data_IF_247217442659
#
_entry.id   IF_247217442659
#
_cell.length_a   1.000
_cell.length_b   1.000
_cell.length_c   1.000
_cell.angle_alpha   90.00
_cell.angle_beta   90.00
_cell.angle_gamma   90.00
#
_symmetry.space_group_name_H-M   'P 1'
#
loop_
_entity.id
_entity.type
_entity.pdbx_description
1 polymer ?
#
# COMPACT_ATOMS: atom_id res chain seq x y z
N UNK A 1 34.97 -49.33 47.91
CA UNK A 1 34.74 -48.36 46.48
C UNK A 1 33.56 -47.35 46.04
N UNK A 2 33.37 -46.45 46.69
CA UNK A 2 32.25 -45.86 46.67
C UNK A 2 32.06 -45.03 45.02
N UNK A 3 31.09 -45.36 44.01
CA UNK A 3 30.47 -44.78 42.99
C UNK A 3 30.14 -43.28 42.97
N UNK A 4 30.46 -42.45 42.13
CA UNK A 4 30.67 -41.45 42.14
C UNK A 4 29.23 -40.94 40.89
N UNK A 5 27.96 -40.40 41.80
CA UNK A 5 26.65 -40.28 40.78
C UNK A 5 26.74 -38.88 40.34
N UNK A 6 27.01 -38.65 38.96
CA UNK A 6 27.10 -37.31 38.20
C UNK A 6 25.87 -36.93 37.65
N UNK A 7 25.27 -35.70 38.65
CA UNK A 7 23.94 -35.35 38.82
C UNK A 7 23.67 -34.39 37.26
N UNK A 8 23.23 -34.90 36.35
CA UNK A 8 23.06 -33.66 35.20
C UNK A 8 21.99 -32.57 35.56
N UNK A 9 22.00 -31.34 35.57
CA UNK A 9 21.02 -30.04 35.70
C UNK A 9 21.17 -30.03 34.03
N UNK A 10 19.58 -30.34 34.41
CA UNK A 10 18.66 -29.87 33.28
C UNK A 10 18.42 -28.02 33.13
N UNK A 11 19.50 -27.30 32.17
CA UNK A 11 18.66 -26.15 31.96
C UNK A 11 17.93 -25.88 31.17
N UNK A 12 16.55 -25.62 32.05
CA UNK A 12 15.30 -25.06 31.14
C UNK A 12 15.73 -23.25 30.59
N UNK A 13 16.19 -23.67 29.53
CA UNK A 13 15.99 -22.63 28.32
C UNK A 13 14.49 -21.66 28.25
N UNK A 14 14.78 -20.97 29.04
CA UNK A 14 13.08 -20.06 28.80
C UNK A 14 13.64 -19.29 27.68
N UNK A 15 12.55 -19.97 26.55
CA UNK A 15 11.88 -19.20 25.41
C UNK A 15 11.66 -18.15 25.67
N UNK A 16 12.35 -16.86 25.67
CA UNK A 16 11.60 -15.32 25.73
C UNK A 16 10.75 -14.77 24.59
N UNK A 17 9.39 -15.60 24.29
CA UNK A 17 8.73 -14.50 22.63
C UNK A 17 8.67 -13.66 22.94
N UNK A 18 9.55 -12.96 22.64
CA UNK A 18 9.16 -11.44 21.58
C UNK A 18 7.93 -11.72 21.27
N UNK A 19 6.65 -11.08 21.30
CA UNK A 19 5.69 -10.64 20.67
C UNK A 19 5.95 -9.27 20.03
N UNK A 20 6.77 -9.56 18.78
CA UNK A 20 6.96 -8.69 17.67
C UNK A 20 5.41 -8.56 17.35
N UNK A 21 5.11 -6.97 17.68
CA UNK A 21 3.39 -6.10 17.25
C UNK A 21 4.12 -6.38 15.50
N UNK A 22 2.90 -6.39 14.87
CA UNK A 22 2.95 -6.66 13.55
C UNK A 22 3.35 -5.39 13.00
N UNK A 23 4.59 -4.85 12.72
CA UNK A 23 5.24 -3.77 12.57
C UNK A 23 4.73 -4.42 10.72
N UNK A 24 3.67 -3.58 10.11
CA UNK A 24 2.77 -3.69 8.65
C UNK A 24 4.63 -2.79 8.04
N UNK A 25 5.19 -3.69 6.98
CA UNK A 25 6.35 -3.60 6.50
C UNK A 25 6.46 -3.03 4.82
N UNK A 26 5.18 -2.53 4.97
CA UNK A 26 4.27 -1.99 3.68
C UNK A 26 4.24 -0.37 4.04
N UNK A 27 3.92 0.06 5.05
CA UNK A 27 4.23 1.29 5.54
C UNK A 27 5.31 2.19 5.61
N UNK A 28 5.98 2.95 4.90
CA UNK A 28 7.30 4.01 4.36
C UNK A 28 7.47 4.79 5.52
N UNK A 29 6.35 5.65 6.24
CA UNK A 29 6.39 6.43 7.10
C UNK A 29 6.16 7.89 6.07
N UNK A 30 6.17 7.77 4.94
CA UNK A 30 6.04 9.24 4.11
C UNK A 30 4.28 9.56 4.09
N UNK A 31 3.63 8.71 4.72
CA UNK A 31 2.15 9.03 4.66
C UNK A 31 1.55 9.88 5.85
N UNK A 32 2.88 9.82 6.78
CA UNK A 32 2.94 10.68 8.16
C UNK A 32 3.02 12.08 7.64
N UNK A 33 3.63 12.19 6.65
CA UNK A 33 4.11 13.63 6.03
C UNK A 33 3.01 14.25 5.47
N UNK A 34 1.60 13.66 5.64
CA UNK A 34 0.52 14.39 4.93
C UNK A 34 -0.89 15.03 6.06
N UNK A 35 -1.24 15.63 5.71
CA UNK A 35 -2.45 15.94 6.95
C UNK A 35 -3.71 14.95 6.49
N UNK A 36 -4.10 14.83 7.15
CA UNK A 36 -5.50 13.67 7.53
C UNK A 36 -6.92 14.13 8.06
N UNK A 37 -7.80 13.54 7.08
CA UNK A 37 -8.98 13.72 7.75
C UNK A 37 -10.13 12.51 7.58
N UNK A 38 -10.44 12.44 8.73
CA UNK A 38 -11.81 11.53 8.41
C UNK A 38 -12.92 11.50 7.47
N UNK A 39 -12.97 11.28 6.20
CA UNK A 39 -14.33 10.99 4.99
C UNK A 39 -15.17 10.28 5.15
N UNK A 40 -16.35 10.40 6.17
CA UNK A 40 -17.49 9.12 6.47
C UNK A 40 -16.23 7.87 6.65
N UNK A 41 -16.39 6.61 6.57
CA UNK A 41 -15.38 6.10 7.02
C UNK A 41 -14.19 5.51 7.04
N UNK A 42 -13.46 6.35 6.05
CA UNK A 42 -12.05 6.65 5.34
C UNK A 42 -11.16 7.52 6.64
N UNK A 43 -9.69 7.19 6.13
CA UNK A 43 -9.09 8.49 6.31
C UNK A 43 -8.22 8.54 5.08
N UNK A 44 -8.42 9.88 4.41
CA UNK A 44 -7.93 10.60 3.62
C UNK A 44 -7.38 11.62 3.35
N UNK A 45 -6.28 12.02 2.97
CA UNK A 45 -5.14 12.78 2.57
C UNK A 45 -5.81 14.19 2.25
N UNK A 46 -5.88 15.40 2.84
CA UNK A 46 -6.27 16.69 2.98
C UNK A 46 -5.84 17.41 1.47
N UNK A 47 -4.61 17.39 1.26
CA UNK A 47 -3.26 18.14 0.94
C UNK A 47 -2.93 17.65 -0.68
N UNK A 48 -2.90 16.22 -0.69
CA UNK A 48 -2.49 15.27 -1.53
C UNK A 48 -3.72 14.80 -2.66
N UNK A 49 -3.36 14.84 -3.83
CA UNK A 49 -3.62 13.28 -5.03
C UNK A 49 -2.62 13.39 -5.76
N UNK A 50 -2.67 11.97 -6.16
CA UNK A 50 -1.70 11.78 -7.22
C UNK A 50 -2.38 11.31 -8.64
N UNK A 51 -1.49 11.26 -9.42
CA UNK A 51 -1.77 11.38 -11.55
C UNK A 51 -1.02 10.17 -11.80
N UNK A 52 -1.93 9.32 -12.59
CA UNK A 52 -1.11 8.40 -13.40
C UNK A 52 -1.58 8.59 -14.70
N UNK A 53 -1.30 7.95 -16.07
CA UNK A 53 -1.32 8.10 -17.02
C UNK A 53 -1.08 6.58 -18.03
N UNK A 54 -2.18 5.94 -18.69
CA UNK A 54 -1.44 4.94 -19.49
C UNK A 54 -1.42 5.77 -21.26
N UNK A 55 -0.71 4.95 -22.02
CA UNK A 55 -0.86 5.21 -23.44
C UNK A 55 -0.85 4.07 -24.34
N UNK A 56 -1.23 4.02 -25.43
CA UNK A 56 -1.30 2.91 -26.60
C UNK A 56 -2.14 1.73 -26.07
N UNK A 57 -3.29 1.89 -24.97
CA UNK A 57 -3.77 0.56 -24.78
C UNK A 57 -4.75 0.44 -26.07
N UNK A 58 -5.16 -0.86 -26.20
CA UNK A 58 -5.97 -1.23 -27.69
C UNK A 58 -7.64 -1.07 -27.39
N UNK A 59 -8.13 -0.62 -26.10
CA UNK A 59 -9.23 -0.01 -25.98
C UNK A 59 -9.26 0.84 -24.48
N UNK A 60 -10.67 1.67 -24.50
CA UNK A 60 -10.56 2.40 -23.07
C UNK A 60 -10.73 1.70 -21.84
N UNK A 61 -10.73 0.39 -21.72
CA UNK A 61 -11.39 -0.47 -20.85
C UNK A 61 -9.51 -0.44 -20.76
N UNK A 62 -8.85 -1.19 -21.16
CA UNK A 62 -7.77 -1.40 -20.61
C UNK A 62 -6.93 -0.25 -20.35
N UNK A 63 -6.82 1.06 -21.15
CA UNK A 63 -6.16 1.87 -21.11
C UNK A 63 -6.51 2.37 -19.82
N UNK A 64 -8.05 3.05 -19.07
CA UNK A 64 -8.29 2.72 -17.63
C UNK A 64 -7.87 1.83 -16.64
N UNK A 65 -7.85 0.70 -16.08
CA UNK A 65 -7.18 -0.23 -16.11
C UNK A 65 -5.51 -0.37 -15.93
N UNK A 66 -4.48 0.08 -16.81
CA UNK A 66 -3.07 0.28 -16.84
C UNK A 66 -3.02 1.32 -16.07
N UNK A 67 -3.88 2.81 -15.99
CA UNK A 67 -3.36 4.03 -15.53
C UNK A 67 -4.00 3.82 -14.20
N UNK A 68 -5.15 3.07 -13.58
CA UNK A 68 -5.50 2.64 -12.03
C UNK A 68 -4.27 1.78 -11.86
N UNK A 69 -3.91 0.54 -12.11
CA UNK A 69 -2.91 0.36 -11.73
C UNK A 69 -1.53 1.08 -11.52
N UNK A 70 -1.14 1.91 -12.49
CA UNK A 70 0.36 2.70 -12.16
C UNK A 70 -0.12 3.27 -10.63
N UNK A 71 -1.26 4.08 -10.89
CA UNK A 71 -1.38 5.08 -9.88
C UNK A 71 -1.58 4.21 -8.35
N UNK A 72 -2.09 3.02 -7.98
CA UNK A 72 -1.77 2.32 -7.39
C UNK A 72 -0.34 1.79 -7.10
N UNK A 73 0.36 1.23 -7.89
CA UNK A 73 1.40 1.15 -7.67
C UNK A 73 2.42 2.51 -7.12
N UNK A 74 2.29 3.25 -7.75
CA UNK A 74 3.22 4.66 -7.39
C UNK A 74 2.46 4.54 -5.92
N UNK A 75 1.32 5.01 -5.45
CA UNK A 75 0.42 5.43 -3.97
C UNK A 75 1.06 4.05 -2.96
N UNK A 76 1.31 2.87 -3.33
CA UNK A 76 1.60 1.78 -2.90
C UNK A 76 3.27 2.05 -2.42
N UNK A 77 3.81 2.19 -3.61
CA UNK A 77 5.71 2.43 -3.25
C UNK A 77 5.19 4.25 -1.79
N UNK A 78 5.21 4.54 -1.93
CA UNK A 78 4.62 5.86 -1.22
C UNK A 78 4.35 6.10 -0.16
N UNK A 79 2.78 5.37 -0.37
CA UNK A 79 2.79 5.21 1.47
C UNK A 79 1.64 3.72 1.96
N UNK A 80 2.54 2.77 1.10
CA UNK A 80 1.67 1.66 1.48
C UNK A 80 0.51 1.37 1.13
N UNK A 81 0.04 -0.73 0.70
CA UNK A 81 -0.97 -0.44 0.42
C UNK A 81 -2.75 -0.38 0.74
N UNK A 82 -2.25 0.04 2.15
CA UNK A 82 -3.57 0.40 2.63
C UNK A 82 -4.24 1.73 2.34
N UNK A 83 -3.25 2.66 1.46
CA UNK A 83 -3.64 3.62 0.64
C UNK A 83 -3.72 3.35 -0.66
N UNK A 84 -2.67 2.27 -1.17
CA UNK A 84 -3.14 2.19 -2.70
C UNK A 84 -4.22 1.51 -3.24
N UNK A 85 -5.52 1.67 -2.55
CA UNK A 85 -6.53 1.38 -3.42
C UNK A 85 -7.49 2.14 -3.88
N UNK A 86 -7.42 2.19 -4.93
CA UNK A 86 -8.19 3.01 -5.96
C UNK A 86 -9.72 2.86 -5.54
N UNK A 87 -10.20 2.20 -5.55
CA UNK A 87 -11.62 1.76 -4.97
C UNK A 87 -11.69 2.61 -3.64
N UNK A 88 -11.27 3.48 -2.84
CA UNK A 88 -11.26 3.85 -1.56
C UNK A 88 -10.85 5.21 -1.76
N UNK A 89 -10.08 5.64 -2.50
CA UNK A 89 -9.60 6.75 -2.90
C UNK A 89 -10.47 7.64 -3.45
N UNK A 90 -10.77 9.15 -2.98
CA UNK A 90 -11.68 10.26 -3.49
C UNK A 90 -11.67 10.84 -4.83
N UNK A 91 -12.21 11.97 -4.27
CA UNK A 91 -12.14 13.24 -5.46
C UNK A 91 -11.62 12.52 -7.02
N UNK A 92 -11.81 11.25 -7.50
CA UNK A 92 -11.25 10.92 -8.49
C UNK A 92 -11.62 11.18 -9.89
N UNK A 93 -10.96 11.32 -10.81
CA UNK A 93 -11.05 11.68 -12.19
C UNK A 93 -10.32 10.48 -12.84
N UNK A 94 -11.41 10.59 -14.26
CA UNK A 94 -10.65 9.73 -15.05
C UNK A 94 -11.14 10.37 -16.82
N UNK A 95 -10.04 10.72 -17.19
CA UNK A 95 -10.22 11.19 -18.74
C UNK A 95 -9.30 10.36 -19.52
N UNK A 96 -10.18 10.17 -20.78
CA UNK A 96 -9.93 8.96 -21.74
C UNK A 96 -9.50 9.64 -23.13
N UNK A 97 -8.62 9.33 -23.95
CA UNK A 97 -9.12 10.00 -25.17
C UNK A 97 -8.50 8.86 -26.11
N UNK A 98 -9.37 8.55 -27.36
CA UNK A 98 -8.94 7.84 -28.29
C UNK A 98 -7.70 8.57 -29.57
N UNK A 99 -6.53 8.11 -29.37
CA UNK A 99 -5.93 8.47 -30.41
C UNK A 99 -5.35 7.21 -31.75
N UNK A 100 -4.93 8.25 -32.66
CA UNK A 100 -3.97 7.45 -33.86
C UNK A 100 -3.40 6.01 -33.73
N UNK A 101 -2.81 5.95 -31.98
CA UNK A 101 -2.28 4.63 -31.49
C UNK A 101 -2.72 3.99 -30.50
N UNK A 102 -3.76 4.25 -30.66
CA UNK A 102 -4.84 3.59 -29.42
C UNK A 102 -5.37 4.56 -28.41
N UNK A 103 -5.83 3.83 -27.31
CA UNK A 103 -6.40 4.72 -26.28
C UNK A 103 -5.45 5.31 -25.17
N UNK A 104 -5.52 6.44 -24.61
CA UNK A 104 -4.64 6.96 -23.42
C UNK A 104 -5.61 7.49 -22.15
N UNK A 105 -5.33 7.16 -21.31
CA UNK A 105 -6.30 7.47 -19.93
C UNK A 105 -5.71 7.93 -18.72
N UNK A 106 -5.78 9.41 -18.73
CA UNK A 106 -5.22 9.97 -17.32
C UNK A 106 -6.50 9.92 -16.24
N UNK A 107 -6.11 9.53 -14.77
CA UNK A 107 -6.47 9.28 -13.60
C UNK A 107 -5.59 10.00 -12.74
N UNK A 108 -6.57 10.72 -11.88
CA UNK A 108 -6.13 11.29 -10.52
C UNK A 108 -7.04 10.87 -9.26
N UNK A 109 -6.82 10.88 -8.40
CA UNK A 109 -7.16 10.56 -7.38
C UNK A 109 -6.40 11.25 -6.13
N UNK A 110 -7.39 10.84 -4.62
CA UNK A 110 -7.07 10.96 -3.42
C UNK A 110 -6.79 9.69 -2.45
N UNK A 111 -5.70 9.75 -1.86
CA UNK A 111 -5.41 8.55 -1.45
C UNK A 111 -6.20 8.38 -0.47
N UNK A 112 -6.39 7.53 0.40
CA UNK A 112 -7.45 6.86 1.28
C UNK A 112 -7.73 5.85 1.84
N UNK A 113 -7.79 5.55 3.26
CA UNK A 113 -7.48 3.98 3.79
C UNK A 113 -8.43 3.56 4.53
#
# INVERSE_FOLDING_TARGET
MSLFRMQLCPVAAALCICVAGLAHADETGLADLHEWKKVGKLICFVDHTHYATSTGAPDKKTATAEAVASWQSFTDLEYGSDWASFSKATAKRISCQNLARGWSCDVQARPCR
#
